data_IF_039604029142
#
_entry.id   IF_039604029142
#
_cell.length_a   1.000
_cell.length_b   1.000
_cell.length_c   1.000
_cell.angle_alpha   90.00
_cell.angle_beta   90.00
_cell.angle_gamma   90.00
#
_symmetry.space_group_name_H-M   'P 1'
#
loop_
_entity.id
_entity.type
_entity.pdbx_description
1 polymer ?
#
# COMPACT_ATOMS: atom_id res chain seq x y z
N UNK A 1 -0.59 8.05 15.58
CA UNK A 1 -0.76 7.26 14.30
C UNK A 1 -0.39 7.01 13.35
N UNK A 2 -1.09 7.58 12.14
CA UNK A 2 -1.36 7.63 10.59
C UNK A 2 0.27 7.64 10.67
N UNK A 3 1.36 8.25 10.79
CA UNK A 3 3.24 8.36 10.56
C UNK A 3 3.51 7.03 10.74
N UNK A 4 3.02 6.12 11.41
CA UNK A 4 3.67 4.86 11.82
C UNK A 4 3.54 4.36 10.12
N UNK A 5 2.20 4.34 9.59
CA UNK A 5 2.10 2.78 8.60
C UNK A 5 2.78 3.97 7.11
N UNK A 6 3.12 4.92 7.24
CA UNK A 6 3.22 6.21 6.42
C UNK A 6 5.07 5.62 6.56
N UNK A 7 5.75 5.27 7.72
CA UNK A 7 7.21 5.08 7.76
C UNK A 7 7.25 3.97 7.62
N UNK A 8 6.21 2.27 7.41
CA UNK A 8 7.03 1.72 7.07
C UNK A 8 6.69 1.43 5.60
N UNK A 9 5.61 2.54 4.85
CA UNK A 9 6.03 2.21 3.35
C UNK A 9 7.13 2.91 2.92
N UNK A 10 7.52 4.22 3.86
CA UNK A 10 8.68 4.85 2.86
C UNK A 10 10.11 4.16 3.43
N UNK A 11 10.26 3.38 4.60
CA UNK A 11 11.33 2.44 4.92
C UNK A 11 11.24 1.37 4.04
N UNK A 12 10.33 0.97 3.32
CA UNK A 12 10.27 0.05 2.36
C UNK A 12 10.49 0.25 0.76
N UNK A 13 10.28 1.62 0.39
CA UNK A 13 10.44 2.15 -0.60
C UNK A 13 12.00 2.67 -0.62
N UNK A 14 12.35 3.07 0.43
CA UNK A 14 13.50 4.10 0.42
C UNK A 14 14.67 2.82 0.24
N UNK A 15 14.38 1.12 0.76
CA UNK A 15 15.15 0.83 0.64
C UNK A 15 15.40 0.01 -0.93
N UNK A 16 13.84 -0.16 -1.68
CA UNK A 16 13.73 -0.29 -2.72
C UNK A 16 14.81 0.38 -3.78
N UNK A 17 14.74 1.66 -3.65
CA UNK A 17 15.31 2.91 -4.33
C UNK A 17 16.46 2.77 -4.15
N UNK A 18 17.30 2.79 -2.87
CA UNK A 18 18.55 1.87 -2.77
C UNK A 18 19.02 0.88 -3.66
N UNK A 19 18.61 -0.20 -3.52
CA UNK A 19 18.68 -0.91 -4.24
C UNK A 19 18.80 -0.94 -5.62
N UNK A 20 17.47 -0.44 -6.19
CA UNK A 20 17.40 -0.37 -7.73
C UNK A 20 18.98 0.99 -8.14
N UNK A 21 18.91 1.85 -7.12
CA UNK A 21 20.59 2.61 -7.34
C UNK A 21 21.76 1.84 -7.29
N UNK A 22 22.17 1.27 -6.56
CA UNK A 22 23.11 -0.15 -6.63
C UNK A 22 23.04 -0.74 -7.98
N UNK A 23 22.54 -1.10 -8.25
CA UNK A 23 22.35 -2.09 -9.69
C UNK A 23 22.30 -1.22 -10.55
N UNK A 24 21.92 -0.24 -10.76
CA UNK A 24 22.38 0.68 -11.65
C UNK A 24 23.45 1.12 -11.94
N UNK A 25 24.21 1.41 -10.40
CA UNK A 25 25.73 2.13 -10.05
C UNK A 25 26.75 0.51 -10.42
N UNK A 26 26.45 -0.65 -10.44
CA UNK A 26 27.29 -1.39 -10.84
C UNK A 26 27.68 -1.70 -12.17
N UNK A 27 26.90 -1.30 -13.15
CA UNK A 27 27.51 -1.64 -14.45
C UNK A 27 28.29 -0.42 -14.72
N UNK A 28 28.09 0.57 -14.59
CA UNK A 28 28.67 1.75 -14.94
C UNK A 28 30.15 1.68 -14.18
N UNK A 29 29.80 1.16 -12.89
CA UNK A 29 31.13 1.43 -12.32
C UNK A 29 32.45 -0.08 -13.16
N UNK A 30 31.70 -1.10 -13.43
CA UNK A 30 32.38 -2.02 -13.94
C UNK A 30 33.42 -1.40 -15.55
N UNK A 31 31.93 -0.52 -16.37
CA UNK A 31 32.44 -0.12 -17.21
C UNK A 31 33.99 0.81 -17.31
N UNK A 32 33.49 2.08 -16.68
CA UNK A 32 34.68 2.71 -15.81
C UNK A 32 35.83 2.30 -15.82
N UNK A 33 36.07 0.94 -14.99
CA UNK A 33 37.02 0.03 -14.59
C UNK A 33 37.59 -0.84 -15.97
N UNK A 34 36.91 -1.01 -17.12
CA UNK A 34 37.37 -1.81 -18.33
C UNK A 34 38.40 -0.78 -19.01
N UNK A 35 37.42 0.03 -19.73
CA UNK A 35 37.55 1.38 -20.48
C UNK A 35 38.76 2.15 -20.01
N UNK A 36 39.15 2.61 -18.80
CA UNK A 36 39.99 3.18 -18.16
C UNK A 36 39.31 5.08 -18.76
N UNK A 37 38.12 5.12 -19.19
CA UNK A 37 37.37 6.31 -19.25
C UNK A 37 36.78 6.85 -18.24
N UNK A 38 37.24 7.62 -17.45
CA UNK A 38 36.30 8.87 -16.79
C UNK A 38 35.49 9.39 -17.53
N UNK A 39 34.43 8.72 -17.80
CA UNK A 39 33.44 9.75 -18.87
C UNK A 39 33.57 11.41 -18.30
N UNK A 40 33.62 11.63 -18.96
CA UNK A 40 33.90 13.69 -18.76
C UNK A 40 32.59 13.85 -19.41
N UNK A 41 31.87 12.93 -19.42
CA UNK A 41 30.73 13.10 -19.43
C UNK A 41 29.46 13.32 -18.43
N UNK A 42 30.44 14.32 -17.55
CA UNK A 42 29.31 14.58 -16.22
C UNK A 42 28.01 13.97 -16.11
N UNK A 43 27.51 13.98 -17.47
CA UNK A 43 25.56 13.82 -17.32
C UNK A 43 25.43 12.13 -16.50
N UNK A 44 25.97 10.94 -16.74
CA UNK A 44 26.04 9.61 -16.76
C UNK A 44 26.11 9.67 -15.09
N UNK A 45 26.80 10.64 -15.08
CA UNK A 45 27.01 11.07 -12.90
C UNK A 45 26.40 11.39 -12.06
N UNK A 46 24.86 11.97 -13.09
CA UNK A 46 23.68 12.46 -12.72
C UNK A 46 22.90 11.35 -12.64
N UNK A 47 22.79 10.34 -13.20
CA UNK A 47 21.46 9.33 -13.49
C UNK A 47 21.12 8.81 -12.15
N UNK A 48 21.72 8.21 -10.90
CA UNK A 48 21.46 7.74 -10.00
C UNK A 48 20.91 8.65 -9.48
N UNK A 49 20.91 10.05 -9.55
CA UNK A 49 20.60 11.13 -8.33
C UNK A 49 19.37 11.40 -8.96
N UNK A 50 18.99 11.58 -10.22
CA UNK A 50 17.25 11.18 -10.83
C UNK A 50 16.57 10.73 -10.39
N UNK A 51 17.04 9.50 -10.76
CA UNK A 51 16.01 8.01 -10.12
C UNK A 51 15.89 8.48 -8.79
N UNK A 52 16.42 8.61 -8.22
CA UNK A 52 16.79 8.69 -6.15
C UNK A 52 15.54 9.68 -6.14
N UNK A 53 15.76 11.04 -6.59
CA UNK A 53 14.71 12.04 -6.78
C UNK A 53 13.63 11.62 -6.98
N UNK A 54 13.45 10.65 -8.32
CA UNK A 54 11.80 10.43 -8.80
C UNK A 54 11.52 9.12 -7.79
N UNK A 55 12.03 8.60 -7.20
CA UNK A 55 11.85 8.04 -6.22
C UNK A 55 11.26 8.64 -5.16
N UNK A 56 11.65 9.29 -4.38
CA UNK A 56 11.46 10.25 -3.53
C UNK A 56 9.88 11.16 -3.87
N UNK A 57 10.16 11.75 -4.69
CA UNK A 57 8.92 12.48 -5.25
C UNK A 57 7.46 11.43 -5.42
N UNK A 58 7.97 10.38 -5.85
CA UNK A 58 6.64 9.22 -5.90
C UNK A 58 6.22 8.96 -4.44
N UNK A 59 7.37 8.59 -3.64
CA UNK A 59 6.64 8.13 -2.26
C UNK A 59 6.18 9.50 -1.47
N UNK A 60 6.64 10.74 -1.29
CA UNK A 60 5.78 12.04 -0.96
C UNK A 60 4.32 11.72 -1.57
N UNK A 61 4.17 11.89 -2.72
CA UNK A 61 3.01 11.67 -3.64
C UNK A 61 1.96 11.07 -2.98
N UNK A 62 2.36 9.03 -2.26
CA UNK A 62 1.76 8.15 -2.23
C UNK A 62 1.20 8.67 -0.47
N UNK A 63 2.21 9.37 0.08
CA UNK A 63 2.00 10.04 1.71
C UNK A 63 0.96 10.81 1.99
N UNK A 64 1.16 11.96 0.65
CA UNK A 64 -0.19 12.88 1.05
C UNK A 64 -1.40 12.56 0.43
N UNK A 65 -1.76 11.69 -0.29
CA UNK A 65 -2.67 10.65 -0.93
C UNK A 65 -3.43 9.94 0.14
N UNK A 66 -1.96 9.41 1.05
CA UNK A 66 -2.90 8.28 2.09
C UNK A 66 -3.16 9.15 3.02
N UNK A 67 -2.63 10.68 3.12
CA UNK A 67 -3.90 11.08 4.40
C UNK A 67 -4.47 11.92 4.16
N UNK A 68 -4.90 12.74 2.25
CA UNK A 68 -6.01 13.26 2.07
C UNK A 68 -7.06 12.02 2.47
N UNK A 69 -7.14 10.74 1.85
CA UNK A 69 -7.87 9.35 2.04
C UNK A 69 -8.27 9.89 3.20
N UNK A 70 -7.69 9.44 4.55
CA UNK A 70 -8.16 9.21 6.31
C UNK A 70 -8.65 10.79 6.01
N UNK A 71 -8.36 11.82 5.93
CA UNK A 71 -8.85 12.91 6.80
C UNK A 71 -10.47 13.27 5.84
N UNK A 72 -10.41 12.70 4.85
CA UNK A 72 -11.79 12.77 3.62
C UNK A 72 -12.80 12.07 4.39
N UNK A 73 -12.55 10.54 4.87
CA UNK A 73 -13.12 9.72 5.12
C UNK A 73 -13.73 10.00 6.67
N UNK A 74 -12.61 11.12 7.95
CA UNK A 74 -12.87 11.27 8.48
C UNK A 74 -13.81 12.40 8.60
N UNK A 75 -14.01 13.23 7.88
CA UNK A 75 -14.68 14.15 7.47
C UNK A 75 -15.76 13.78 7.11
N UNK A 76 -16.13 13.18 6.18
CA UNK A 76 -17.40 12.16 5.59
C UNK A 76 -18.59 11.60 6.71
N UNK A 77 -17.68 10.73 7.52
CA UNK A 77 -18.12 9.39 8.91
C UNK A 77 -18.20 10.47 10.31
N UNK A 78 -17.82 11.64 10.49
CA UNK A 78 -17.85 11.96 11.59
C UNK A 78 -16.84 11.10 12.55
N UNK A 79 -15.59 9.96 12.01
CA UNK A 79 -14.63 9.71 12.62
C UNK A 79 -13.45 9.56 12.63
N UNK A 80 -12.26 9.63 14.04
CA UNK A 80 -10.89 9.88 13.74
C UNK A 80 -10.72 8.50 13.90
N UNK A 81 -9.81 8.79 12.81
CA UNK A 81 -8.52 7.67 12.53
C UNK A 81 -7.97 6.58 13.52
N UNK A 82 -8.44 5.31 14.22
CA UNK A 82 -7.78 4.77 14.96
C UNK A 82 -7.76 3.27 14.66
N UNK A 83 -5.98 3.63 14.91
CA UNK A 83 -5.28 1.83 14.91
C UNK A 83 -5.08 1.38 15.77
N UNK A 84 -5.75 1.26 16.89
CA UNK A 84 -6.08 0.53 18.53
C UNK A 84 -5.95 -1.30 17.92
N UNK A 85 -5.17 -1.75 18.28
CA UNK A 85 -5.77 -3.58 18.47
C UNK A 85 -5.50 -3.50 16.63
N UNK A 86 -4.47 -2.81 15.70
CA UNK A 86 -4.83 -3.59 14.12
C UNK A 86 -4.29 -4.74 14.55
N UNK A 87 -4.23 -5.71 13.71
CA UNK A 87 -4.28 -6.95 13.32
C UNK A 87 -3.29 -6.65 12.26
N UNK A 88 -2.18 -7.49 12.16
CA UNK A 88 -1.36 -8.01 10.69
C UNK A 88 -1.35 -8.69 10.08
N UNK A 89 -2.28 -8.56 8.74
CA UNK A 89 -2.68 -9.53 8.29
C UNK A 89 -1.64 -10.28 7.15
N UNK A 90 -0.74 -8.78 6.49
CA UNK A 90 0.63 -9.78 5.36
C UNK A 90 1.11 -8.53 5.61
N UNK A 91 2.22 -8.48 5.13
CA UNK A 91 3.27 -7.67 4.90
C UNK A 91 2.87 -6.19 4.54
N UNK A 92 1.91 -5.54 4.49
CA UNK A 92 1.55 -4.03 4.86
C UNK A 92 -0.19 -3.88 4.64
N UNK A 93 -0.71 -4.67 5.22
CA UNK A 93 -1.83 -4.51 5.49
C UNK A 93 -2.43 -4.92 7.01
N UNK A 94 -2.99 -4.21 7.57
CA UNK A 94 -3.61 -4.18 8.89
C UNK A 94 -5.44 -3.98 8.75
N UNK A 95 -5.58 -4.93 9.86
CA UNK A 95 -7.11 -4.65 10.06
C UNK A 95 -7.38 -4.15 11.72
N UNK A 96 -7.96 -2.98 11.79
CA UNK A 96 -8.20 -2.37 12.89
C UNK A 96 -10.17 -2.84 13.33
N UNK A 97 -11.00 -2.05 14.09
CA UNK A 97 -11.84 -2.46 14.60
C UNK A 97 -12.73 -1.72 13.49
N UNK A 98 -12.31 -0.56 12.78
CA UNK A 98 -13.15 0.13 11.66
C UNK A 98 -12.76 0.29 10.33
N UNK A 99 -10.79 0.20 11.14
CA UNK A 99 -10.38 0.56 9.50
C UNK A 99 -9.54 -0.58 9.26
N UNK A 100 -9.52 -0.84 7.66
CA UNK A 100 -8.64 -1.38 6.72
C UNK A 100 -7.84 -0.48 6.39
N UNK A 101 -6.37 -1.44 6.66
CA UNK A 101 -5.18 -0.06 6.70
C UNK A 101 -4.71 -0.90 5.49
N UNK A 102 -3.99 -0.38 4.43
CA UNK A 102 -3.02 -0.76 3.71
C UNK A 102 -1.95 0.38 3.49
N UNK A 103 -1.05 0.00 4.34
CA UNK A 103 -0.02 0.67 4.37
C UNK A 103 1.07 1.61 3.33
N UNK A 104 0.89 3.00 3.78
CA UNK A 104 1.23 4.01 2.41
C UNK A 104 0.20 3.86 0.98
N UNK A 105 -0.45 3.06 1.25
CA UNK A 105 -1.25 2.68 -0.48
C UNK A 105 -3.17 3.58 -0.21
N UNK A 106 -3.72 3.10 0.87
CA UNK A 106 -4.59 3.54 1.43
C UNK A 106 -5.44 3.03 2.39
N UNK A 107 -6.52 3.84 3.01
CA UNK A 107 -6.83 3.34 4.90
C UNK A 107 -8.42 3.74 3.98
N UNK A 108 -9.34 2.48 4.57
CA UNK A 108 -10.54 2.27 4.28
C UNK A 108 -11.09 2.32 5.75
N UNK A 109 -12.23 3.06 6.22
CA UNK A 109 -13.26 3.10 7.12
C UNK A 109 -14.04 2.19 6.53
N UNK A 110 -14.48 1.26 8.01
CA UNK A 110 -15.36 0.03 7.34
C UNK A 110 -17.01 0.66 6.84
N UNK A 111 -17.00 1.73 6.89
CA UNK A 111 -18.71 1.60 6.00
C UNK A 111 -18.33 2.55 4.98
N UNK A 112 -16.88 2.64 4.07
CA UNK A 112 -16.90 3.85 3.30
C UNK A 112 -16.47 2.23 1.93
N UNK A 113 -16.77 0.93 3.17
CA UNK A 113 -16.31 -0.52 1.70
C UNK A 113 -17.88 -0.90 1.36
N UNK A 114 -18.18 -0.93 0.23
CA UNK A 114 -19.55 -1.49 -0.13
C UNK A 114 -19.36 -3.03 -0.77
N UNK A 115 -18.16 -3.52 -0.76
CA UNK A 115 -18.00 -4.63 -1.00
C UNK A 115 -16.81 -5.33 -0.90
N UNK A 116 -16.72 -6.27 -0.50
CA UNK A 116 -15.29 -6.97 -0.27
C UNK A 116 -15.52 -8.75 -1.16
N UNK A 117 -14.50 -8.42 -2.84
CA UNK A 117 -14.81 -9.94 -3.15
C UNK A 117 -13.54 -10.37 -3.44
N UNK A 118 -13.29 -11.88 -3.80
CA UNK A 118 -12.31 -12.31 -3.82
C UNK A 118 -13.00 -13.57 -5.16
N UNK A 119 -11.15 -13.76 -5.73
CA UNK A 119 -11.48 -14.19 -7.22
C UNK A 119 -10.34 -15.16 -6.83
N UNK A 120 -9.92 -16.66 -6.86
CA UNK A 120 -9.27 -17.42 -7.42
C UNK A 120 -8.69 -17.26 -9.16
N UNK A 121 -7.60 -16.78 -8.88
CA UNK A 121 -6.86 -16.71 -10.34
C UNK A 121 -5.71 -17.39 -10.38
N UNK A 122 -5.38 -19.01 -11.64
CA UNK A 122 -5.15 -19.76 -12.18
C UNK A 122 -4.08 -19.18 -13.08
N UNK A 123 -2.57 -18.97 -12.55
CA UNK A 123 -1.67 -18.84 -13.39
C UNK A 123 -0.93 -20.41 -13.58
N UNK A 124 0.19 -19.75 -14.64
CA UNK A 124 1.42 -20.92 -15.00
C UNK A 124 2.07 -21.46 -14.06
N UNK A 125 2.32 -20.25 -12.80
CA UNK A 125 3.17 -20.85 -11.57
C UNK A 125 1.99 -21.23 -10.20
N UNK A 126 0.90 -21.76 -10.67
CA UNK A 126 0.16 -21.75 -9.63
C UNK A 126 -0.75 -20.61 -9.42
N UNK A 127 -1.77 -21.11 -7.94
CA UNK A 127 -3.18 -20.03 -7.76
C UNK A 127 -2.94 -19.25 -6.53
N UNK A 128 -3.17 -18.12 -7.08
CA UNK A 128 -3.11 -16.69 -6.02
C UNK A 128 -4.49 -16.30 -6.02
N UNK A 129 -4.86 -15.48 -4.64
CA UNK A 129 -6.40 -15.05 -4.57
C UNK A 129 -6.08 -13.74 -4.92
N UNK A 130 -7.20 -12.95 -5.63
CA UNK A 130 -7.27 -11.72 -5.78
C UNK A 130 -8.29 -11.21 -4.79
N UNK A 131 -8.59 -10.42 -4.11
CA UNK A 131 -9.36 -9.17 -3.54
C UNK A 131 -9.95 -8.22 -3.99
N UNK A 132 -10.85 -7.87 -4.33
CA UNK A 132 -11.32 -6.32 -5.09
C UNK A 132 -11.97 -5.96 -4.07
N UNK A 133 -11.65 -4.97 -3.50
CA UNK A 133 -12.51 -3.90 -2.51
C UNK A 133 -12.96 -2.65 -3.14
N UNK A 134 -14.39 -2.77 -3.25
CA UNK A 134 -15.26 -1.52 -4.14
C UNK A 134 -15.88 -0.80 -3.03
N UNK A 135 -15.33 0.83 -2.97
CA UNK A 135 -16.01 1.48 -1.88
C UNK A 135 -17.35 2.12 -2.71
N UNK A 136 -18.18 3.09 -1.55
CA UNK A 136 -18.80 3.40 -2.18
C UNK A 136 -19.03 4.15 -2.91
N UNK A 137 -18.07 5.06 -3.14
CA UNK A 137 -17.47 6.07 -4.26
C UNK A 137 -17.07 4.90 -6.08
N UNK A 138 -17.83 3.74 -5.55
CA UNK A 138 -17.31 2.85 -6.66
C UNK A 138 -15.77 2.59 -7.17
N UNK A 139 -15.15 2.95 -6.55
CA UNK A 139 -13.47 2.84 -6.53
C UNK A 139 -13.17 1.64 -6.40
N UNK A 140 -12.27 0.67 -6.91
CA UNK A 140 -12.03 -0.44 -6.70
C UNK A 140 -10.17 -0.04 -6.28
N UNK A 141 -10.27 -1.01 -5.47
CA UNK A 141 -8.84 -1.32 -4.92
C UNK A 141 -8.69 -3.05 -4.88
N UNK A 142 -7.47 -3.31 -5.34
CA UNK A 142 -7.12 -4.40 -5.78
C UNK A 142 -5.85 -5.17 -4.99
N UNK A 143 -6.33 -6.06 -4.28
CA UNK A 143 -4.71 -6.59 -3.38
C UNK A 143 -4.54 -8.45 -3.66
N UNK A 144 -3.55 -8.42 -4.51
CA UNK A 144 -2.79 -9.90 -4.37
C UNK A 144 -2.18 -10.86 -3.31
N UNK A 145 -2.69 -11.95 -3.61
CA UNK A 145 -1.51 -13.10 -3.15
C UNK A 145 -2.31 -12.99 -1.64
N UNK A 146 -3.53 -12.37 -1.18
CA UNK A 146 -3.95 -13.12 0.06
C UNK A 146 -3.98 -14.34 0.23
N UNK A 147 -4.28 -14.84 1.57
CA UNK A 147 -4.31 -15.77 2.19
C UNK A 147 -5.61 -16.04 2.13
N UNK A 148 -6.40 -17.23 2.18
CA UNK A 148 -7.89 -17.51 2.15
C UNK A 148 -8.07 -17.11 3.73
N UNK A 149 -7.20 -17.34 4.88
CA UNK A 149 -7.69 -17.28 5.76
C UNK A 149 -7.40 -15.56 6.66
N UNK A 150 -6.97 -14.64 5.90
CA UNK A 150 -6.82 -13.14 5.79
C UNK A 150 -8.30 -12.89 4.94
N UNK A 151 -9.02 -13.24 3.76
CA UNK A 151 -9.62 -12.68 2.82
C UNK A 151 -10.96 -12.72 4.06
N UNK A 152 -11.19 -14.44 4.49
CA UNK A 152 -12.12 -14.19 5.52
C UNK A 152 -12.43 -13.40 6.82
N UNK A 153 -11.04 -13.22 7.43
CA UNK A 153 -11.29 -12.37 8.61
C UNK A 153 -11.69 -11.25 7.39
N UNK A 154 -11.08 -10.50 7.03
CA UNK A 154 -11.60 -9.15 6.05
C UNK A 154 -13.49 -8.90 5.93
N UNK A 155 -13.66 -10.20 5.57
CA UNK A 155 -15.07 -10.10 5.24
C UNK A 155 -15.92 -10.40 6.46
N UNK A 156 -15.17 -11.46 7.32
CA UNK A 156 -16.38 -11.26 9.23
C UNK A 156 -16.25 -10.36 9.14
N UNK A 157 -14.84 -9.21 9.34
CA UNK A 157 -14.79 -8.02 10.17
C UNK A 157 -15.75 -6.86 9.43
N UNK A 158 -15.64 -6.96 8.40
CA UNK A 158 -16.66 -6.29 7.41
C UNK A 158 -18.27 -6.61 7.74
N UNK A 159 -18.53 -7.78 8.17
CA UNK A 159 -20.23 -7.80 8.10
C UNK A 159 -20.20 -8.22 9.51
N UNK A 160 -19.72 -7.82 10.18
CA UNK A 160 -20.21 -8.03 11.74
C UNK A 160 -21.24 -6.27 11.78
N UNK A 161 -20.91 -5.66 11.37
CA UNK A 161 -21.31 -4.16 11.93
C UNK A 161 -23.10 -4.39 11.31
N UNK A 162 -23.25 -4.90 10.38
CA UNK A 162 -24.53 -5.64 10.21
C UNK A 162 -25.49 -5.47 11.23
N UNK A 163 -25.12 -6.45 11.88
CA UNK A 163 -25.59 -6.68 13.45
C UNK A 163 -25.97 -5.32 14.42
N UNK A 164 -25.41 -4.29 14.26
CA UNK A 164 -25.35 -3.51 15.24
C UNK A 164 -26.53 -2.05 14.32
N UNK A 165 -26.60 -2.41 13.89
CA UNK A 165 -27.38 -0.64 12.90
C UNK A 165 -28.43 -1.18 12.68
N UNK A 166 -29.17 -2.23 13.21
CA UNK A 166 -30.66 -2.54 13.03
C UNK A 166 -31.19 -2.83 14.66
N UNK A 167 -31.64 -1.68 15.83
CA UNK A 167 -32.02 -2.29 16.71
C UNK A 167 -33.59 -2.54 16.59
N UNK A 168 -34.52 -1.84 15.51
CA UNK A 168 -35.50 -2.11 15.47
C UNK A 168 -35.97 -2.92 14.56
N UNK A 169 -35.33 -4.28 14.68
CA UNK A 169 -36.37 -5.62 14.19
C UNK A 169 -36.68 -6.20 15.22
N UNK A 170 -37.38 -6.18 15.61
CA UNK A 170 -38.61 -6.73 16.88
C UNK A 170 -39.85 -6.59 16.69
#
# INVERSE_FOLDING_TARGET
MVNKYIHIYNRRNCLLALFCAIIAFIPLFIVSLIYDVIPEDTLISFVPFVIAAICVAIASLYTIRFKKMINMQEQLYGVSFNDNNAVHLETTLYLSEDWLIWAGVSSMYKSHIKSVRSKLMHGRSGSSNKVVITTVDNKKYVIWCLSSSNINKIRKWKNNNIKHSNPNRS
#
